data_IF_385233183630
#
_entry.id   IF_385233183630
#
_cell.length_a   1.000
_cell.length_b   1.000
_cell.length_c   1.000
_cell.angle_alpha   90.00
_cell.angle_beta   90.00
_cell.angle_gamma   90.00
#
_symmetry.space_group_name_H-M   'P 1'
#
loop_
_entity.id
_entity.type
_entity.pdbx_description
1 polymer ?
#
# COMPACT_ATOMS: atom_id res chain seq x y z
N UNK A 1 -6.55 11.71 -0.49
CA UNK A 1 -7.62 10.66 -0.11
C UNK A 1 -6.86 9.42 0.46
N UNK A 2 -5.46 9.33 0.03
CA UNK A 2 -4.65 8.76 0.68
C UNK A 2 -4.12 8.75 2.21
N UNK A 3 -3.88 10.36 2.68
CA UNK A 3 -3.29 11.24 3.60
C UNK A 3 -4.60 11.20 4.23
N UNK A 4 -5.56 11.05 4.21
CA UNK A 4 -6.62 11.05 5.10
C UNK A 4 -6.58 9.89 5.52
N UNK A 5 -6.35 8.55 5.74
CA UNK A 5 -6.42 7.52 5.83
C UNK A 5 -5.37 7.20 6.96
N UNK A 6 -5.60 7.00 8.37
CA UNK A 6 -5.01 7.06 9.56
C UNK A 6 -3.37 5.41 8.79
N UNK A 7 -2.10 5.69 9.15
CA UNK A 7 -1.29 4.60 8.98
C UNK A 7 -0.57 5.13 7.32
N UNK A 8 -0.86 6.20 6.72
CA UNK A 8 -1.18 6.19 5.31
C UNK A 8 -0.53 7.76 4.85
N UNK A 9 0.69 7.68 4.23
CA UNK A 9 0.93 9.01 4.20
C UNK A 9 1.99 9.43 2.71
N UNK A 10 1.60 9.99 1.64
CA UNK A 10 1.62 10.34 0.41
C UNK A 10 2.55 11.43 0.22
N UNK A 11 3.45 11.51 -0.30
CA UNK A 11 4.10 12.83 -0.54
C UNK A 11 3.64 13.23 -1.50
N UNK A 12 3.47 15.07 -1.63
CA UNK A 12 3.14 15.79 -3.32
C UNK A 12 3.32 14.97 -4.41
N UNK A 13 2.95 14.61 -5.26
CA UNK A 13 3.40 14.19 -6.88
C UNK A 13 3.39 15.62 -7.60
N UNK A 14 4.93 15.90 -7.52
CA UNK A 14 5.29 16.82 -8.40
C UNK A 14 5.22 16.50 -9.67
N UNK A 15 5.62 15.48 -10.45
CA UNK A 15 5.59 14.80 -11.73
C UNK A 15 5.83 13.53 -12.14
N UNK A 16 6.19 12.85 -13.22
CA UNK A 16 6.89 11.65 -13.86
C UNK A 16 4.59 11.09 -13.53
N UNK A 17 4.69 9.83 -13.45
CA UNK A 17 3.49 8.83 -13.13
C UNK A 17 3.07 8.37 -12.22
N UNK A 18 3.68 8.71 -11.23
CA UNK A 18 3.61 7.44 -10.19
C UNK A 18 4.15 8.45 -8.47
N UNK A 19 3.13 7.41 -7.75
CA UNK A 19 2.83 7.64 -6.19
C UNK A 19 4.19 6.73 -5.55
N UNK A 20 4.39 6.94 -4.25
CA UNK A 20 5.02 6.16 -3.74
C UNK A 20 4.41 6.42 -1.79
N UNK A 21 3.64 6.21 -1.83
CA UNK A 21 2.90 6.07 -0.99
C UNK A 21 3.48 5.31 0.72
N UNK A 22 3.88 5.35 1.68
CA UNK A 22 4.55 4.92 2.74
C UNK A 22 2.99 4.49 3.98
N UNK A 23 3.09 3.25 4.02
CA UNK A 23 2.50 2.26 4.96
C UNK A 23 2.72 2.08 5.53
N UNK A 24 1.74 2.47 7.69
CA UNK A 24 1.90 1.43 8.65
C UNK A 24 1.91 0.11 8.43
N UNK A 25 2.01 -0.97 8.72
CA UNK A 25 2.28 -2.61 8.99
C UNK A 25 2.38 -2.93 10.00
N UNK A 26 0.76 -3.29 11.08
CA UNK A 26 0.96 -3.83 12.04
C UNK A 26 1.91 -5.06 12.20
N UNK A 27 2.35 -5.40 13.55
CA UNK A 27 3.32 -5.99 14.11
C UNK A 27 3.08 -7.75 13.87
N UNK A 28 1.55 -7.67 13.77
CA UNK A 28 1.24 -9.49 13.50
C UNK A 28 1.05 -9.46 12.02
N UNK A 29 0.93 -8.22 11.38
CA UNK A 29 0.86 -8.64 9.48
C UNK A 29 3.01 -8.77 9.24
N UNK A 30 3.63 -8.02 9.85
CA UNK A 30 5.19 -8.54 10.06
C UNK A 30 5.20 -10.08 9.95
N UNK A 31 5.16 -10.33 11.27
CA UNK A 31 5.00 -12.15 11.57
C UNK A 31 4.63 -12.62 10.65
N UNK A 32 3.05 -12.45 10.28
CA UNK A 32 2.37 -12.90 9.03
C UNK A 32 3.45 -13.26 7.82
N UNK A 33 4.00 -11.98 7.43
CA UNK A 33 4.63 -11.90 6.25
C UNK A 33 6.43 -12.63 6.41
N UNK A 34 6.49 -12.22 7.42
CA UNK A 34 7.48 -13.26 7.84
C UNK A 34 7.76 -14.88 7.75
N UNK A 35 6.61 -15.26 8.63
CA UNK A 35 6.06 -16.56 8.44
C UNK A 35 5.69 -17.46 6.73
N UNK A 36 5.66 -16.26 5.91
CA UNK A 36 5.39 -16.62 4.74
C UNK A 36 6.61 -16.44 3.61
N UNK A 37 7.58 -16.26 4.06
CA UNK A 37 9.16 -15.61 3.65
C UNK A 37 8.95 -14.09 2.64
N UNK A 38 7.72 -13.59 3.09
CA UNK A 38 8.25 -12.49 2.19
C UNK A 38 8.61 -11.21 2.70
N UNK A 39 8.82 -10.22 2.03
CA UNK A 39 9.07 -8.88 2.84
C UNK A 39 7.47 -7.94 3.17
N UNK A 40 7.14 -7.33 3.85
CA UNK A 40 6.03 -6.78 4.59
C UNK A 40 5.36 -6.23 3.73
N UNK A 41 5.88 -5.07 2.75
CA UNK A 41 5.30 -4.82 1.97
C UNK A 41 4.55 -5.82 0.52
N UNK A 42 5.17 -6.65 0.28
CA UNK A 42 4.89 -7.59 -0.63
C UNK A 42 3.59 -8.57 0.07
N UNK A 43 3.68 -9.06 1.03
CA UNK A 43 2.82 -9.48 1.97
C UNK A 43 1.40 -8.55 1.80
N UNK A 44 1.49 -7.08 1.83
CA UNK A 44 0.46 -6.54 1.57
C UNK A 44 -0.39 -5.79 0.47
N UNK A 45 0.94 -6.02 -0.44
CA UNK A 45 0.66 -5.69 -1.85
C UNK A 45 -0.07 -6.98 -2.60
N UNK A 46 0.18 -8.25 -2.18
CA UNK A 46 -1.07 -9.32 -2.43
C UNK A 46 -1.48 -9.47 -2.10
N UNK A 47 -2.17 -9.21 -0.55
CA UNK A 47 -3.17 -9.31 -0.30
C UNK A 47 -4.24 -8.39 -0.63
N UNK A 48 -3.69 -7.23 -1.26
CA UNK A 48 -4.75 -5.69 -1.67
C UNK A 48 -4.92 -6.62 -3.29
N UNK A 49 -3.91 -7.14 -3.82
CA UNK A 49 -4.53 -7.91 -5.23
C UNK A 49 -5.57 -8.65 -5.27
N UNK A 50 -5.29 -9.59 -3.69
CA UNK A 50 -5.99 -11.07 -3.64
C UNK A 50 -7.79 -10.31 -3.52
N UNK A 51 -7.97 -9.48 -2.67
CA UNK A 51 -8.94 -8.84 -1.87
C UNK A 51 -9.57 -7.73 -2.78
N UNK A 52 -9.05 -6.97 -3.53
CA UNK A 52 -9.63 -5.74 -4.58
C UNK A 52 -9.43 -6.29 -5.97
N UNK A 53 -8.46 -7.14 -6.44
CA UNK A 53 -7.72 -6.68 -7.93
C UNK A 53 -6.94 -5.85 -7.97
N UNK A 54 -6.23 -5.02 -7.32
CA UNK A 54 -5.42 -3.80 -7.12
C UNK A 54 -4.24 -4.16 -7.39
N UNK A 55 -3.19 -4.15 -8.44
CA UNK A 55 -1.94 -4.80 -8.74
C UNK A 55 -1.21 -3.47 -8.37
N UNK A 56 -0.33 -3.30 -7.32
CA UNK A 56 0.41 -2.39 -7.04
C UNK A 56 2.25 -3.03 -7.34
N UNK A 57 2.88 -2.15 -7.22
CA UNK A 57 4.90 -2.90 -7.16
C UNK A 57 4.86 -2.90 -5.85
N UNK A 58 5.31 -3.56 -5.17
CA UNK A 58 6.25 -3.62 -3.64
C UNK A 58 7.12 -2.46 -3.53
N UNK A 59 7.48 -1.80 -2.01
CA UNK A 59 8.61 -0.82 -2.00
C UNK A 59 10.32 -1.78 -1.32
N UNK A 60 9.54 -2.75 -1.38
CA UNK A 60 11.01 -3.68 -1.36
C UNK A 60 11.92 -3.88 -2.71
N UNK A 61 11.20 -3.49 -3.78
CA UNK A 61 12.15 -3.85 -5.20
C UNK A 61 12.44 -2.56 -5.51
N UNK A 62 12.26 -1.42 -4.93
CA UNK A 62 12.96 -0.36 -5.22
C UNK A 62 14.27 0.52 -3.93
N UNK A 63 14.25 -0.50 -3.38
CA UNK A 63 14.88 0.33 -2.30
C UNK A 63 14.34 0.96 -0.80
N UNK A 64 14.24 0.69 -0.04
CA UNK A 64 13.48 1.42 1.28
C UNK A 64 14.13 1.69 2.41
N UNK A 65 13.81 2.66 3.23
CA UNK A 65 14.41 2.58 4.87
C UNK A 65 14.05 1.38 5.49
N UNK A 66 15.30 0.91 6.47
CA UNK A 66 14.65 0.00 7.33
C UNK A 66 13.68 0.69 8.13
N UNK A 67 12.88 -0.56 8.34
CA UNK A 67 11.61 0.00 9.00
C UNK A 67 10.31 0.96 8.52
N UNK A 68 10.58 1.25 7.37
CA UNK A 68 9.64 1.38 6.70
C UNK A 68 9.39 0.93 5.26
N UNK A 69 7.49 0.55 5.18
CA UNK A 69 7.11 0.16 4.28
C UNK A 69 6.60 1.21 2.90
N UNK A 70 6.65 0.34 1.64
CA UNK A 70 6.34 1.53 0.65
C UNK A 70 4.99 0.93 -0.33
N UNK A 71 4.38 1.28 -1.49
CA UNK A 71 4.07 0.12 -2.49
C UNK A 71 4.45 1.54 -3.44
N UNK A 72 4.24 1.11 -4.68
CA UNK A 72 4.33 2.38 -5.97
C UNK A 72 3.15 2.00 -6.78
N UNK A 73 1.72 2.90 -6.97
CA UNK A 73 0.77 2.93 -7.54
C UNK A 73 0.87 4.24 -8.87
N UNK A 74 0.33 4.27 -9.75
CA UNK A 74 0.43 4.87 -10.88
C UNK A 74 -0.98 6.18 -11.05
N UNK A 75 -0.42 7.15 -11.43
CA UNK A 75 -1.33 7.95 -12.03
C UNK A 75 -2.25 8.50 -13.11
N UNK A 76 -1.79 7.44 -14.04
CA UNK A 76 -2.22 7.14 -15.38
C UNK A 76 -3.80 6.83 -15.56
N UNK A 77 -4.68 5.89 -14.49
CA UNK A 77 -6.05 6.33 -14.91
C UNK A 77 -6.80 7.70 -14.84
N UNK A 78 -7.82 7.80 -15.46
CA UNK A 78 -8.92 8.45 -15.60
C UNK A 78 -9.25 8.82 -14.13
N UNK A 79 -9.33 10.33 -13.82
CA UNK A 79 -9.78 11.02 -12.64
C UNK A 79 -11.06 10.17 -11.74
N UNK A 80 -12.05 9.85 -12.47
CA UNK A 80 -13.33 8.92 -11.43
C UNK A 80 -12.55 7.48 -11.35
N UNK A 81 -12.10 6.90 -12.35
CA UNK A 81 -11.15 5.40 -11.99
C UNK A 81 -10.45 5.50 -10.97
N UNK A 82 -9.45 6.83 -10.92
CA UNK A 82 -8.01 7.03 -10.03
C UNK A 82 -9.69 7.29 -8.28
N UNK A 83 -10.49 8.44 -8.57
CA UNK A 83 -11.28 8.19 -7.12
C UNK A 83 -11.52 6.52 -6.19
N UNK A 84 -11.98 5.79 -7.37
CA UNK A 84 -12.79 4.50 -7.15
C UNK A 84 -11.68 3.45 -6.82
N UNK A 85 -10.21 3.70 -7.28
CA UNK A 85 -9.04 2.93 -6.50
C UNK A 85 -8.65 3.48 -5.25
N UNK A 86 -8.57 4.37 -5.21
CA UNK A 86 -8.43 5.14 -3.82
C UNK A 86 -9.07 5.36 -2.85
N UNK A 87 -10.30 4.59 -3.05
CA UNK A 87 -11.42 4.79 -2.20
C UNK A 87 -11.19 3.30 -1.68
N UNK A 88 -10.92 2.36 -2.68
CA UNK A 88 -11.52 0.90 -2.57
C UNK A 88 -9.78 0.47 -1.56
N UNK A 89 -8.52 1.40 -2.15
CA UNK A 89 -7.43 0.67 -1.29
C UNK A 89 -7.17 1.30 -0.05
N UNK A 90 -7.93 2.33 0.20
CA UNK A 90 -8.28 3.19 1.57
C UNK A 90 -9.23 2.18 2.68
N UNK A 91 -10.37 2.11 1.84
CA UNK A 91 -10.92 0.52 2.90
C UNK A 91 -10.08 -0.42 3.08
N UNK A 92 -9.45 -1.35 2.65
CA UNK A 92 -9.04 -2.44 2.30
C UNK A 92 -7.84 -2.22 3.50
N UNK A 93 -7.00 -1.03 3.33
CA UNK A 93 -5.85 -0.82 4.45
C UNK A 93 -6.74 -0.68 5.58
N UNK A 94 -7.82 0.10 5.77
CA UNK A 94 -8.39 0.14 7.15
C UNK A 94 -8.94 -1.24 7.29
N UNK A 95 -9.22 -2.43 6.78
CA UNK A 95 -9.46 -3.48 6.80
C UNK A 95 -8.82 -4.61 7.63
N UNK A 96 -7.56 -4.12 6.66
CA UNK A 96 -5.72 -4.61 6.81
C UNK A 96 -5.14 -4.65 8.20
N UNK A 97 -5.40 -3.10 8.26
CA UNK A 97 -4.59 -3.02 10.01
C UNK A 97 -5.99 -3.61 11.24
N UNK A 98 -7.02 -3.84 10.98
CA UNK A 98 -7.96 -4.02 12.02
C UNK A 98 -7.76 -5.66 11.84
N UNK A 99 -7.21 -6.56 11.12
CA UNK A 99 -6.89 -8.27 10.98
C UNK A 99 -5.60 -7.87 12.00
N UNK A 100 -4.65 -7.27 11.30
CA UNK A 100 -3.57 -7.39 12.19
C UNK A 100 -3.20 -7.15 12.82
N UNK A 101 -4.14 -5.78 13.83
CA UNK A 101 -4.20 -4.62 15.48
C UNK A 101 -3.94 -6.07 16.25
#
# INVERSE_FOLDING_TARGET
>A
MLNRTPGMRCNPVQGAMYAFPRIEIPARALDAAKEKKQAPDMFFCMRLLEETGICVVPGSGFGQKEGTYHFRMTILPPTEKLKLLLEKLGQFYTKFVQEFS
#
